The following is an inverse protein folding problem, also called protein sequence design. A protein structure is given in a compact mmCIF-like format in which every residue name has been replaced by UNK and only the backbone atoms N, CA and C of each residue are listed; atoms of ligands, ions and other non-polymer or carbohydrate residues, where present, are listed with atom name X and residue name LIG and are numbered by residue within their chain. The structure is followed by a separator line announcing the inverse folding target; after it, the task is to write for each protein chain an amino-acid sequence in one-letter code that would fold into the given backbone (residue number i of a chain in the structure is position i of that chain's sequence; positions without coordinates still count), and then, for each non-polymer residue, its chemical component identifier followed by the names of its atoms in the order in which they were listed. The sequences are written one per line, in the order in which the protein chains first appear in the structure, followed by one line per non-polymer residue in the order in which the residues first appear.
data_IF_259651088227
#
_entry.id   IF_259651088227
#
_cell.length_a   1.000
_cell.length_b   1.000
_cell.length_c   1.000
_cell.angle_alpha   90.00
_cell.angle_beta   90.00
_cell.angle_gamma   90.00
#
_symmetry.space_group_name_H-M   'P 1'
#
loop_
_entity.id
_entity.type
_entity.pdbx_description
1 polymer ?
#
# COMPACT_ATOMS: atom_id res chain seq x y z
N UNK A 1 -6.75 7.09 1.54
CA UNK A 1 -6.22 6.30 2.64
C UNK A 1 -6.95 5.10 3.18
N UNK A 2 -6.23 3.96 3.05
CA UNK A 2 -6.96 2.70 3.57
C UNK A 2 -6.31 2.24 5.13
N UNK A 3 -7.11 1.89 6.06
CA UNK A 3 -6.22 1.41 6.97
C UNK A 3 -6.74 0.30 7.68
N UNK A 4 -5.90 -0.94 8.53
CA UNK A 4 -6.69 -2.07 8.81
C UNK A 4 -6.00 -2.09 10.40
N UNK A 5 -6.68 -1.99 11.56
CA UNK A 5 -6.20 -2.29 13.18
C UNK A 5 -6.07 -3.57 13.34
N UNK A 6 -5.31 -4.12 14.51
CA UNK A 6 -5.24 -5.16 14.69
C UNK A 6 -4.88 -5.29 16.32
N UNK A 7 -5.62 -5.88 17.11
CA UNK A 7 -4.61 -5.93 18.83
C UNK A 7 -4.57 -7.61 18.82
N UNK A 8 -3.41 -7.60 19.44
CA UNK A 8 -2.94 -8.99 19.47
C UNK A 8 -3.03 -9.50 20.52
N UNK A 9 -2.58 -8.51 22.08
CA UNK A 9 -3.14 -9.15 23.49
C UNK A 9 -3.41 -7.63 24.20
N UNK A 10 -3.60 -7.75 25.45
CA UNK A 10 -4.36 -6.01 26.03
C UNK A 10 -2.79 -5.30 25.96
N UNK A 11 -1.39 -5.70 25.69
CA UNK A 11 -0.45 -4.87 25.93
C UNK A 11 -0.15 -4.11 23.84
N UNK A 12 -0.28 -5.04 23.46
CA UNK A 12 0.25 -4.80 21.34
C UNK A 12 -0.90 -4.90 20.93
N UNK A 13 -0.94 -3.58 20.06
CA UNK A 13 -1.86 -3.07 18.54
C UNK A 13 -0.95 -2.71 17.44
N UNK A 14 -1.49 -2.85 16.53
CA UNK A 14 -1.00 -2.82 15.00
C UNK A 14 -1.82 -1.77 14.45
N UNK A 15 -1.75 -1.07 13.75
CA UNK A 15 -2.62 -0.29 12.33
C UNK A 15 -1.25 0.15 11.40
N UNK A 16 -2.11 -0.71 9.79
CA UNK A 16 -1.50 -1.00 9.04
C UNK A 16 -1.93 0.39 8.40
N UNK A 17 -1.28 1.46 7.67
CA UNK A 17 -1.96 2.53 6.52
C UNK A 17 -1.37 1.80 5.39
N UNK A 18 -2.18 2.59 4.52
CA UNK A 18 -1.71 2.65 3.04
C UNK A 18 -2.45 4.29 2.27
N UNK A 19 -1.36 4.98 1.46
CA UNK A 19 -1.74 5.61 0.42
C UNK A 19 -2.23 4.94 -0.30
N UNK A 20 -3.57 5.21 -0.43
CA UNK A 20 -4.50 4.60 -1.78
C UNK A 20 -5.03 5.92 -2.55
N UNK A 21 -4.82 7.11 -1.94
CA UNK A 21 -5.22 7.77 -2.75
C UNK A 21 -4.98 8.33 -4.21
N UNK A 22 -6.32 8.75 -5.11
CA UNK A 22 -6.42 9.09 -6.09
C UNK A 22 -7.14 10.75 -6.23
N UNK A 23 -6.56 11.41 -6.75
CA UNK A 23 -7.28 12.90 -7.14
C UNK A 23 -7.82 12.93 -8.52
N UNK A 24 -7.35 11.94 -9.03
CA UNK A 24 -8.23 12.38 -10.50
C UNK A 24 -9.44 11.77 -10.77
N UNK A 25 -10.21 12.87 -11.16
CA UNK A 25 -11.42 12.08 -11.76
C UNK A 25 -11.63 11.38 -12.66
N UNK A 26 -12.33 9.90 -12.02
CA UNK A 26 -12.34 8.81 -13.32
C UNK A 26 -13.84 9.35 -13.94
N UNK A 27 -13.52 9.07 -15.61
CA UNK A 27 -14.39 9.34 -16.35
C UNK A 27 -15.37 8.09 -16.46
N UNK A 28 -14.50 6.68 -15.97
CA UNK A 28 -15.12 5.62 -16.11
C UNK A 28 -14.57 4.75 -15.22
N UNK A 29 -15.41 3.56 -14.84
CA UNK A 29 -14.68 2.20 -13.87
C UNK A 29 -13.62 1.30 -14.49
N UNK A 30 -13.90 1.38 -15.72
CA UNK A 30 -12.93 0.59 -17.19
C UNK A 30 -11.50 1.39 -16.94
N UNK A 31 -11.55 2.53 -16.84
CA UNK A 31 -10.26 2.97 -16.65
C UNK A 31 -9.21 2.72 -15.72
N UNK A 32 -9.65 2.31 -14.77
CA UNK A 32 -8.95 1.25 -13.15
C UNK A 32 -7.76 1.00 -13.84
N UNK A 33 -8.18 -0.10 -14.85
CA UNK A 33 -6.79 -0.70 -14.98
C UNK A 33 -5.48 -0.25 -15.52
N UNK A 34 -5.86 0.74 -16.48
CA UNK A 34 -4.39 1.52 -16.64
C UNK A 34 -3.90 2.05 -15.73
N UNK A 35 -2.17 1.69 -15.60
CA UNK A 35 -1.22 2.36 -14.93
C UNK A 35 -1.48 3.88 -14.60
N UNK A 36 -2.40 4.48 -13.86
CA UNK A 36 -2.08 5.91 -14.35
C UNK A 36 -0.92 6.59 -13.50
N UNK A 37 -0.55 7.49 -13.66
CA UNK A 37 0.53 8.55 -12.91
C UNK A 37 -0.07 8.99 -11.42
N UNK A 38 -0.21 7.86 -10.58
CA UNK A 38 -0.84 8.52 -9.15
C UNK A 38 0.23 9.90 -8.45
N UNK A 39 0.13 10.65 -8.24
CA UNK A 39 1.19 11.77 -7.51
C UNK A 39 0.41 11.66 -6.33
N UNK A 40 -0.22 11.56 -5.79
CA UNK A 40 -1.11 11.84 -4.25
C UNK A 40 0.54 11.41 -3.42
N UNK A 41 0.81 12.53 -2.70
CA UNK A 41 1.72 12.68 -2.15
C UNK A 41 1.32 13.59 -0.56
N UNK A 42 1.54 13.05 0.94
CA UNK A 42 1.28 13.28 1.67
C UNK A 42 2.44 13.94 2.71
N UNK A 43 2.79 15.10 2.64
CA UNK A 43 4.33 15.65 2.94
C UNK A 43 3.88 14.88 4.80
N UNK A 44 2.51 15.87 5.36
CA UNK A 44 2.08 15.67 6.73
C UNK A 44 1.41 15.29 6.77
N UNK A 45 0.90 14.29 7.48
CA UNK A 45 -0.12 13.68 8.13
C UNK A 45 -0.28 13.52 9.81
N UNK A 46 -1.63 14.36 10.27
CA UNK A 46 -1.43 13.54 11.65
C UNK A 46 -2.39 12.59 11.87
N UNK A 47 -2.27 11.72 12.69
CA UNK A 47 -2.29 10.20 13.11
C UNK A 47 -2.88 11.13 14.43
N UNK A 48 -4.21 10.08 14.42
CA UNK A 48 -4.53 10.25 16.08
C UNK A 48 -5.42 8.97 16.42
N UNK A 49 -4.57 7.80 17.29
CA UNK A 49 -4.72 6.30 17.52
C UNK A 49 -5.55 6.29 19.02
N UNK A 50 -6.67 6.05 18.80
CA UNK A 50 -7.60 5.87 20.35
C UNK A 50 -7.01 4.65 20.89
N UNK A 51 -6.48 4.02 21.89
CA UNK A 51 -6.03 3.04 22.20
C UNK A 51 -6.23 3.08 24.10
N UNK A 52 -6.56 2.02 24.56
CA UNK A 52 -6.68 2.09 25.99
C UNK A 52 -4.77 1.68 26.57
N UNK A 53 -4.17 1.33 25.26
CA UNK A 53 -2.50 0.58 25.80
C UNK A 53 -1.75 2.14 26.29
N UNK A 54 -1.25 2.09 27.04
CA UNK A 54 0.09 2.84 27.56
C UNK A 54 1.41 1.94 27.36
N UNK A 55 2.01 3.00 26.62
CA UNK A 55 3.76 2.56 25.85
C UNK A 55 3.91 4.09 24.80
N UNK A 56 4.62 3.09 24.10
CA UNK A 56 5.33 3.99 22.45
C UNK A 56 4.56 3.12 21.46
N UNK A 57 4.69 3.83 20.90
CA UNK A 57 4.75 3.86 19.17
C UNK A 57 5.67 3.53 18.50
N UNK A 58 5.49 2.08 17.81
CA UNK A 58 7.05 1.88 16.98
C UNK A 58 6.60 1.96 15.50
N UNK A 59 7.34 2.37 15.05
CA UNK A 59 7.15 2.35 13.04
C UNK A 59 7.97 1.56 12.44
N UNK A 60 7.35 0.72 11.83
CA UNK A 60 7.71 -0.45 11.39
C UNK A 60 7.51 -0.24 9.64
N UNK A 61 8.83 0.07 8.99
CA UNK A 61 8.97 0.36 7.58
C UNK A 61 8.67 -1.27 6.63
N UNK A 62 7.39 -1.75 6.04
CA UNK A 62 7.27 -2.87 5.40
C UNK A 62 8.27 -3.68 4.62
N UNK A 63 8.72 -2.82 3.88
CA UNK A 63 10.06 -3.29 3.07
C UNK A 63 11.35 -3.40 3.10
N UNK A 64 11.91 -2.99 4.41
CA UNK A 64 13.42 -3.57 5.04
C UNK A 64 12.96 -4.30 6.62
N UNK A 65 11.87 -3.84 7.30
CA UNK A 65 11.54 -4.12 8.20
C UNK A 65 11.79 -3.69 9.64
N UNK A 66 12.98 -2.30 9.17
CA UNK A 66 13.04 -1.21 10.46
C UNK A 66 12.63 -1.08 11.06
N UNK A 67 12.48 -0.66 12.46
CA UNK A 67 11.81 -0.06 13.01
C UNK A 67 12.79 1.15 14.05
N UNK A 68 11.75 2.10 14.23
CA UNK A 68 12.02 3.42 14.57
C UNK A 68 10.87 3.87 15.99
N UNK A 69 11.57 4.22 16.89
CA UNK A 69 10.14 4.59 18.16
C UNK A 69 9.71 6.30 17.16
N UNK A 70 8.39 6.62 17.77
CA UNK A 70 8.06 7.27 16.87
C UNK A 70 8.13 8.45 17.74
N UNK A 71 8.17 9.83 17.60
CA UNK A 71 7.89 10.50 18.54
C UNK A 71 6.02 11.11 18.52
N UNK A 72 5.43 10.91 19.83
CA UNK A 72 4.24 11.03 20.37
C UNK A 72 3.83 11.73 21.44
N UNK A 73 2.99 12.14 21.09
CA UNK A 73 1.90 12.83 22.27
C UNK A 73 1.09 11.84 22.38
N UNK A 74 0.71 11.54 24.14
CA UNK A 74 -0.54 10.71 24.59
C UNK A 74 -1.48 11.31 25.24
N UNK A 75 -2.37 11.79 24.90
CA UNK A 75 -3.92 12.54 26.03
C UNK A 75 -5.10 12.10 25.55
N UNK A 76 -5.55 12.34 26.24
CA UNK A 76 -7.31 12.05 26.36
C UNK A 76 -7.49 10.25 25.64
N UNK A 77 -6.43 9.49 26.26
CA UNK A 77 -7.03 8.03 25.49
C UNK A 77 -6.32 7.91 23.96
N UNK A 78 -5.27 9.38 23.54
CA UNK A 78 -5.13 9.14 21.93
C UNK A 78 -3.54 9.43 22.15
N UNK A 79 -3.17 7.97 20.99
CA UNK A 79 -1.69 8.81 20.85
C UNK A 79 -1.98 9.99 19.00
N UNK A 80 -0.91 10.77 19.25
CA UNK A 80 -1.19 11.66 18.65
C UNK A 80 0.11 11.88 18.07
N UNK A 81 0.75 11.88 16.67
CA UNK A 81 2.17 11.87 16.01
C UNK A 81 1.40 12.41 14.05
N UNK A 82 2.96 12.87 14.12
CA UNK A 82 2.90 12.58 12.35
C UNK A 82 3.39 11.69 11.46
N UNK A 83 3.48 11.62 10.25
CA UNK A 83 4.43 10.91 9.16
C UNK A 83 3.95 11.25 7.66
N UNK A 84 4.66 10.98 7.06
CA UNK A 84 4.51 11.14 5.42
C UNK A 84 4.06 10.12 4.81
N UNK A 85 3.10 10.29 3.31
CA UNK A 85 3.10 9.34 2.73
C UNK A 85 3.84 9.58 1.23
N UNK A 86 4.36 9.23 0.39
CA UNK A 86 4.95 8.66 -0.69
C UNK A 86 3.73 7.98 -1.26
N UNK A 87 4.02 8.15 -3.00
CA UNK A 87 2.79 7.29 -3.57
C UNK A 87 2.75 6.06 -3.17
N UNK A 88 0.97 5.59 -3.28
CA UNK A 88 1.31 4.17 -2.82
C UNK A 88 2.32 2.94 -1.51
N UNK A 89 2.41 4.20 -0.88
CA UNK A 89 3.50 4.24 0.48
C UNK A 89 2.93 3.35 1.94
N UNK A 90 3.27 2.17 2.18
CA UNK A 90 2.29 1.61 3.53
C UNK A 90 3.55 2.09 4.46
N UNK A 91 2.75 1.97 5.80
CA UNK A 91 3.44 2.17 6.85
C UNK A 91 2.88 1.05 7.85
N UNK A 92 3.29 0.59 8.78
CA UNK A 92 2.70 -0.14 9.94
C UNK A 92 3.20 1.09 11.22
N UNK A 93 2.50 1.37 12.21
CA UNK A 93 2.48 1.66 13.56
C UNK A 93 2.08 0.86 14.08
N UNK A 94 2.95 0.35 15.33
CA UNK A 94 2.89 -1.11 16.88
C UNK A 94 2.94 -0.24 17.78
N UNK A 95 1.63 -0.28 18.86
CA UNK A 95 1.78 0.26 20.21
C UNK A 95 1.85 -0.28 21.02
N UNK A 96 3.33 -0.63 21.44
CA UNK A 96 3.11 -1.63 22.59
C UNK A 96 3.81 -1.52 24.11
N UNK A 97 3.11 -1.93 24.92
CA UNK A 97 3.61 -1.18 26.58
C UNK A 97 5.11 -0.86 26.31
N UNK A 98 5.49 -0.27 27.56
CA UNK A 98 6.41 -0.04 27.35
C UNK A 98 8.06 -0.59 27.82
N UNK A 99 7.27 -2.25 28.72
CA UNK A 99 7.98 -3.38 29.27
C UNK A 99 8.49 -3.70 27.95
N UNK A 100 7.67 -4.06 26.91
CA UNK A 100 7.91 -4.82 25.85
C UNK A 100 9.00 -4.01 24.85
N UNK A 101 9.29 -2.66 24.68
CA UNK A 101 9.92 -1.81 23.88
C UNK A 101 11.61 -2.50 23.75
N UNK A 102 12.12 -2.62 22.81
CA UNK A 102 13.46 -3.55 22.85
C UNK A 102 14.29 -1.87 23.39
N UNK A 103 15.33 -1.98 23.77
CA UNK A 103 16.34 -1.00 24.48
C UNK A 103 17.30 -0.48 23.52
N UNK A 104 17.43 -1.01 22.26
CA UNK A 104 18.31 -0.62 21.45
C UNK A 104 17.44 -0.29 20.08
N UNK A 105 15.96 0.32 20.37
CA UNK A 105 15.44 0.65 19.38
C UNK A 105 15.90 2.19 18.81
N UNK A 106 16.33 2.70 18.06
CA UNK A 106 16.48 4.30 17.45
C UNK A 106 15.11 4.90 17.58
N UNK A 107 15.81 6.32 18.24
CA UNK A 107 14.55 7.49 18.13
C UNK A 107 14.38 7.39 16.41
N UNK A 108 13.14 7.94 15.76
CA UNK A 108 13.05 8.59 14.80
C UNK A 108 14.12 10.04 14.54
N UNK A 109 14.80 9.64 13.57
CA UNK A 109 15.83 10.63 13.68
C UNK A 109 14.74 11.52 11.61
N UNK A 110 14.78 12.51 11.84
CA UNK A 110 14.60 13.19 10.65
C UNK A 110 15.63 13.35 9.28
N UNK A 111 15.81 12.61 8.72
CA UNK A 111 16.78 11.88 7.36
C UNK A 111 16.00 11.39 6.56
N UNK A 112 15.34 12.46 6.03
CA UNK A 112 15.35 12.08 4.34
C UNK A 112 16.37 12.16 3.52
N UNK A 113 16.94 10.92 3.73
CA UNK A 113 18.52 10.82 2.58
C UNK A 113 17.75 11.13 1.01
N UNK A 114 17.48 11.74 0.39
CA UNK A 114 17.33 11.68 -1.02
C UNK A 114 18.20 11.32 -1.77
N UNK A 115 18.36 10.64 -1.77
CA UNK A 115 20.10 9.63 -3.20
C UNK A 115 19.25 9.87 -4.27
N UNK A 116 19.63 11.02 -5.10
CA UNK A 116 18.97 11.10 -6.61
C UNK A 116 20.60 10.19 -7.54
N UNK A 117 20.33 8.94 -8.35
CA UNK A 117 20.57 8.67 -9.12
C UNK A 117 20.54 8.85 -10.45
N UNK A 118 21.24 9.42 -11.38
CA UNK A 118 20.94 9.36 -12.55
C UNK A 118 21.44 8.63 -13.15
N UNK A 119 19.66 7.87 -14.23
CA UNK A 119 19.95 7.04 -14.50
C UNK A 119 20.51 7.31 -16.20
N UNK A 120 21.49 6.43 -16.32
CA UNK A 120 22.05 7.46 -18.12
C UNK A 120 20.89 6.57 -18.97
N UNK A 121 21.03 7.54 -20.48
CA UNK A 121 19.21 7.49 -21.25
C UNK A 121 19.95 6.14 -22.35
N UNK A 122 20.71 5.24 -21.65
CA UNK A 122 21.26 3.91 -22.60
C UNK A 122 20.67 3.17 -22.52
N UNK A 123 20.35 1.77 -23.28
CA UNK A 123 19.89 0.20 -23.21
C UNK A 123 20.62 0.04 -22.37
N UNK A 124 19.23 -1.03 -21.06
CA UNK A 124 19.96 -1.64 -20.34
C UNK A 124 19.59 -3.34 -20.67
N UNK A 125 20.69 -4.06 -20.16
CA UNK A 125 20.31 -5.16 -20.33
C UNK A 125 20.11 -5.68 -18.78
N UNK A 126 18.56 -6.20 -18.89
CA UNK A 126 17.71 -6.81 -17.70
C UNK A 126 17.87 -8.40 -17.70
N UNK A 127 18.34 -9.05 -16.32
CA UNK A 127 18.15 -10.13 -16.44
C UNK A 127 17.39 -10.64 -15.42
N UNK A 128 15.76 -11.41 -15.48
CA UNK A 128 15.49 -11.47 -14.33
C UNK A 128 15.43 -13.29 -14.22
N UNK A 129 15.58 -12.90 -12.77
CA UNK A 129 16.08 -14.12 -11.77
C UNK A 129 14.32 -15.08 -11.89
N UNK A 130 13.73 -14.56 -12.22
CA UNK A 130 12.22 -15.54 -11.76
C UNK A 130 11.42 -15.50 -13.22
N UNK A 131 10.42 -16.35 -13.80
CA UNK A 131 10.00 -15.94 -15.07
C UNK A 131 8.94 -15.09 -15.02
N UNK A 132 8.89 -13.98 -15.72
CA UNK A 132 7.81 -13.25 -15.89
C UNK A 132 6.42 -13.34 -15.82
N UNK A 133 5.68 -12.91 -15.30
CA UNK A 133 4.14 -13.24 -15.41
C UNK A 133 3.41 -12.21 -15.79
N UNK A 134 2.39 -12.61 -17.00
CA UNK A 134 2.11 -11.76 -17.79
C UNK A 134 0.55 -12.28 -17.41
N UNK A 135 -0.25 -11.38 -16.15
CA UNK A 135 -1.48 -11.38 -16.23
C UNK A 135 -2.63 -11.07 -16.92
N UNK A 136 -3.09 -11.56 -18.38
CA UNK A 136 -4.07 -11.46 -19.29
C UNK A 136 -5.37 -11.36 -18.50
N UNK A 137 -6.12 -10.47 -17.84
CA UNK A 137 -7.49 -10.58 -17.03
C UNK A 137 -7.97 -10.02 -18.45
N UNK A 138 -8.48 -9.77 -19.47
CA UNK A 138 -9.31 -8.98 -19.91
C UNK A 138 -9.11 -9.23 -21.67
N UNK A 139 -9.94 -9.68 -22.32
CA UNK A 139 -9.49 -10.26 -23.66
C UNK A 139 -10.79 -9.59 -24.41
N UNK A 140 -10.46 -9.42 -25.96
CA UNK A 140 -11.61 -9.61 -26.95
C UNK A 140 -11.87 -11.03 -27.26
N UNK A 141 -13.08 -10.94 -27.09
CA UNK A 141 -13.92 -12.68 -27.93
C UNK A 141 -14.53 -12.62 -28.75
N UNK A 142 -14.58 -13.95 -29.09
CA UNK A 142 -15.71 -14.21 -30.75
C UNK A 142 -15.77 -15.75 -30.52
N UNK A 143 -17.34 -15.96 -30.38
CA UNK A 143 -17.93 -17.52 -30.20
C UNK A 143 -18.14 -18.31 -31.28
N UNK A 144 -17.73 -19.46 -31.54
CA UNK A 144 -17.93 -19.71 -32.62
C UNK A 144 -17.42 -18.89 -34.17
N UNK A 145 -18.18 -19.15 -35.38
CA UNK A 145 -18.51 -18.07 -36.03
C UNK A 145 -19.10 -16.56 -35.92
N UNK A 146 -19.46 -16.15 -34.86
CA UNK A 146 -20.15 -14.60 -34.41
C UNK A 146 -19.03 -13.74 -34.80
N UNK A 147 -20.49 -12.43 -34.19
CA UNK A 147 -19.10 -11.07 -34.72
C UNK A 147 -18.09 -11.35 -33.07
N UNK A 148 -17.06 -10.14 -33.40
CA UNK A 148 -16.04 -10.15 -32.43
C UNK A 148 -17.26 -9.08 -31.49
N UNK A 149 -16.55 -9.61 -29.99
CA UNK A 149 -17.75 -8.51 -28.57
C UNK A 149 -16.18 -7.52 -28.55
N UNK A 150 -16.76 -6.59 -27.82
CA UNK A 150 -15.65 -5.76 -26.87
C UNK A 150 -15.09 -6.41 -26.06
N UNK A 151 -14.10 -6.36 -25.40
CA UNK A 151 -12.78 -6.49 -24.73
C UNK A 151 -14.27 -6.44 -23.33
N UNK A 152 -13.41 -7.34 -22.60
CA UNK A 152 -14.12 -7.73 -21.48
C UNK A 152 -13.44 -8.92 -20.62
N UNK A 153 -14.09 -8.85 -19.00
CA UNK A 153 -12.78 -9.75 -18.57
C UNK A 153 -13.27 -10.69 -18.47
N UNK A 154 -12.00 -12.00 -17.90
CA UNK A 154 -12.39 -13.11 -18.82
C UNK A 154 -13.01 -14.08 -17.66
N UNK A 155 -13.56 -14.04 -16.80
CA UNK A 155 -14.77 -14.37 -15.91
C UNK A 155 -15.84 -14.21 -16.39
N UNK A 156 -16.33 -13.16 -17.00
CA UNK A 156 -17.49 -12.67 -18.36
C UNK A 156 -17.40 -13.17 -19.02
N UNK A 157 -16.47 -13.86 -20.10
CA UNK A 157 -15.90 -14.85 -21.18
C UNK A 157 -16.33 -15.92 -20.80
N UNK A 158 -15.96 -16.36 -19.81
CA UNK A 158 -15.76 -17.68 -19.77
C UNK A 158 -18.00 -17.72 -18.90
N UNK A 159 -17.81 -17.07 -18.51
CA UNK A 159 -19.67 -16.96 -18.18
C UNK A 159 -20.49 -17.24 -19.30
N UNK A 160 -20.26 -16.29 -20.33
CA UNK A 160 -20.41 -16.33 -22.14
C UNK A 160 -20.48 -17.42 -22.91
N UNK A 161 -18.94 -17.96 -22.76
CA UNK A 161 -18.98 -18.88 -23.15
C UNK A 161 -19.82 -20.24 -22.76
N UNK A 162 -20.09 -20.34 -21.41
CA UNK A 162 -21.06 -21.62 -21.03
C UNK A 162 -22.10 -21.47 -21.35
N UNK A 163 -22.47 -20.40 -21.27
CA UNK A 163 -24.08 -20.23 -21.78
C UNK A 163 -24.34 -20.55 -23.35
N UNK A 164 -23.15 -20.23 -23.92
CA UNK A 164 -23.36 -20.87 -25.78
C UNK A 164 -23.10 -22.00 -25.65
N UNK A 165 -23.07 -23.33 -24.77
CA UNK A 165 -22.24 -24.79 -24.56
C UNK A 165 -23.22 -25.27 -24.36
N UNK A 166 -24.53 -24.74 -23.79
CA UNK A 166 -25.97 -25.43 -22.94
C UNK A 166 -26.55 -25.33 -23.64
#
# INVERSE_FOLDING_TARGET
ILYQRRSYDDANEAVFICNTSDSETRESVFDQALVRERQDKFDRVRISYVTPIHGKVIEIVPETGERFLKKTRYADGAYTFETSFEVFQSRIFAITSDEAVPADLAAETEQVTTSEVALDSGPYDITLDEPNVLVLDRARYRLGNGNWQPSAYNLFIDRDARKAID
#
